data_IF_372102359021
#
_entry.id   IF_372102359021
#
_cell.length_a   1.000
_cell.length_b   1.000
_cell.length_c   1.000
_cell.angle_alpha   90.00
_cell.angle_beta   90.00
_cell.angle_gamma   90.00
#
_symmetry.space_group_name_H-M   'P 1'
#
loop_
_entity.id
_entity.type
_entity.pdbx_description
1 polymer ?
#
# COMPACT_ATOMS: atom_id res chain seq x y z
N UNK A 1 -4.17 25.52 -0.75
CA UNK A 1 -4.72 24.59 -1.48
C UNK A 1 -3.59 23.38 -0.76
N UNK A 2 -2.52 23.52 0.49
CA UNK A 2 -1.90 23.00 1.14
C UNK A 2 -2.82 22.48 2.68
N UNK A 3 -3.68 23.06 2.74
CA UNK A 3 -4.54 22.61 4.04
C UNK A 3 -5.74 22.02 3.48
N UNK A 4 -6.27 22.45 2.79
CA UNK A 4 -7.35 21.52 1.49
C UNK A 4 -6.84 20.30 1.16
N UNK A 5 -5.42 20.10 1.12
CA UNK A 5 -4.96 18.91 0.38
C UNK A 5 -4.68 17.90 1.27
N UNK A 6 -4.50 18.30 2.71
CA UNK A 6 -4.73 17.51 4.32
C UNK A 6 -6.24 17.56 4.74
N UNK A 7 -6.97 17.66 4.25
CA UNK A 7 -8.27 17.82 4.44
C UNK A 7 -8.44 16.21 3.55
N UNK A 8 -8.36 16.73 2.44
CA UNK A 8 -8.87 15.82 1.30
C UNK A 8 -8.15 14.41 1.80
N UNK A 9 -6.59 14.28 2.39
CA UNK A 9 -6.23 12.65 2.76
C UNK A 9 -6.77 12.66 4.01
N UNK A 10 -7.02 13.37 4.58
CA UNK A 10 -8.17 12.39 6.40
C UNK A 10 -8.83 12.15 5.68
N UNK A 11 -10.07 12.88 5.36
CA UNK A 11 -11.06 12.48 4.99
C UNK A 11 -11.38 11.17 4.06
N UNK A 12 -10.32 11.12 2.81
CA UNK A 12 -10.13 9.56 2.33
C UNK A 12 -10.10 8.34 2.60
N UNK A 13 -9.02 8.71 3.83
CA UNK A 13 -8.15 7.62 4.23
C UNK A 13 -9.11 7.15 5.26
N UNK A 14 -9.84 8.10 6.31
CA UNK A 14 -11.25 7.54 7.04
C UNK A 14 -12.04 6.64 6.38
N UNK A 15 -12.32 6.86 5.39
CA UNK A 15 -13.34 6.41 4.82
C UNK A 15 -12.98 4.92 4.17
N UNK A 16 -11.65 4.70 3.47
CA UNK A 16 -10.87 3.58 2.82
C UNK A 16 -10.76 3.38 4.35
N UNK A 17 -10.51 3.17 5.66
CA UNK A 17 -11.04 2.48 6.71
C UNK A 17 -11.22 2.23 7.56
N UNK A 18 -12.55 2.98 7.58
CA UNK A 18 -13.71 2.47 8.09
C UNK A 18 -14.54 1.30 7.02
N UNK A 19 -14.59 1.69 5.91
CA UNK A 19 -15.69 1.00 4.93
C UNK A 19 -14.60 -0.17 4.43
N UNK A 20 -13.19 -0.30 4.63
CA UNK A 20 -12.98 -1.43 4.25
C UNK A 20 -13.08 -2.33 5.98
N UNK A 21 -13.07 -2.16 6.63
CA UNK A 21 -13.81 -2.47 8.27
C UNK A 21 -14.73 -3.10 8.01
N UNK A 22 -16.11 -2.75 7.30
CA UNK A 22 -17.41 -3.03 6.66
C UNK A 22 -17.72 -4.08 5.66
N UNK A 23 -16.28 -3.94 4.61
CA UNK A 23 -16.11 -5.10 3.69
C UNK A 23 -15.73 -6.40 4.34
N UNK A 24 -15.01 -5.94 5.56
CA UNK A 24 -14.26 -7.91 5.64
C UNK A 24 -15.28 -8.06 7.07
N UNK A 25 -16.01 -7.32 7.72
CA UNK A 25 -17.30 -7.38 8.33
C UNK A 25 -18.50 -8.33 7.23
N UNK A 26 -18.81 -7.81 6.44
CA UNK A 26 -19.76 -8.11 5.33
C UNK A 26 -19.42 -9.49 4.96
N UNK A 27 -18.21 -9.91 4.50
CA UNK A 27 -17.90 -10.90 3.72
C UNK A 27 -17.53 -11.69 4.67
N UNK A 28 -17.32 -11.67 5.93
CA UNK A 28 -16.96 -12.99 7.28
C UNK A 28 -15.46 -13.00 6.64
N UNK A 29 -14.53 -11.96 6.36
CA UNK A 29 -12.93 -12.88 6.67
C UNK A 29 -12.37 -11.59 7.36
N UNK A 30 -11.10 -11.62 7.90
CA UNK A 30 -10.60 -10.78 8.48
C UNK A 30 -10.22 -9.71 8.26
N UNK A 31 -10.03 -8.39 8.76
CA UNK A 31 -9.67 -7.38 8.71
C UNK A 31 -8.07 -7.00 7.84
N UNK A 32 -7.60 -8.11 8.40
CA UNK A 32 -5.94 -8.33 7.74
C UNK A 32 -5.82 -8.76 6.38
N UNK A 33 -7.07 -9.45 5.95
CA UNK A 33 -6.66 -9.41 4.44
C UNK A 33 -7.15 -8.67 3.69
N UNK A 34 -8.25 -7.77 4.47
CA UNK A 34 -8.81 -6.70 3.67
C UNK A 34 -7.35 -5.50 3.10
N UNK A 35 -6.96 -5.22 4.37
CA UNK A 35 -5.69 -4.84 4.55
C UNK A 35 -4.84 -5.36 3.40
N UNK A 36 -4.23 -6.12 3.19
CA UNK A 36 -3.30 -7.17 2.64
C UNK A 36 -3.42 -7.13 1.01
N UNK A 37 -5.17 -6.97 0.50
CA UNK A 37 -5.54 -7.11 -0.56
C UNK A 37 -6.52 -5.74 -1.47
N UNK A 38 -7.10 -5.42 -0.48
CA UNK A 38 -7.97 -4.00 -1.05
C UNK A 38 -7.49 -2.81 -0.87
N UNK A 39 -7.10 -2.69 0.44
CA UNK A 39 -6.51 -1.25 0.74
C UNK A 39 -4.88 -1.14 -0.02
N UNK A 40 -3.88 -2.27 0.65
CA UNK A 40 -2.79 -2.67 -0.33
C UNK A 40 -2.88 -2.37 -1.91
N UNK A 41 -4.03 -2.36 -2.71
CA UNK A 41 -3.71 -2.30 -3.89
C UNK A 41 -4.16 -1.17 -4.20
N UNK A 42 -5.25 -0.54 -3.80
CA UNK A 42 -5.45 0.49 -3.82
C UNK A 42 -4.52 2.28 -3.27
N UNK A 43 -3.80 2.22 -2.30
CA UNK A 43 -2.31 2.31 -1.95
C UNK A 43 -1.50 2.11 -2.76
N UNK A 44 -1.31 1.44 -3.27
CA UNK A 44 -0.17 1.06 -4.27
C UNK A 44 -0.47 1.66 -5.65
N UNK A 45 -1.51 1.81 -6.07
CA UNK A 45 -1.72 2.14 -7.57
C UNK A 45 -1.12 3.26 -8.05
N UNK A 46 -0.91 4.17 -7.35
CA UNK A 46 0.41 5.57 -7.50
C UNK A 46 1.21 4.98 -8.20
N UNK A 47 2.40 4.16 -7.40
CA UNK A 47 3.11 3.11 -7.82
C UNK A 47 3.31 2.62 -8.78
N UNK A 48 2.48 1.57 -9.10
CA UNK A 48 1.78 0.99 -9.88
C UNK A 48 2.00 1.81 -11.34
N UNK A 49 1.51 3.11 -11.53
CA UNK A 49 1.21 3.85 -12.73
C UNK A 49 2.62 4.70 -12.73
N UNK A 50 3.52 4.74 -11.98
CA UNK A 50 4.51 5.25 -11.99
C UNK A 50 5.45 4.49 -12.87
N UNK A 51 5.75 3.45 -12.54
CA UNK A 51 6.18 2.07 -12.62
C UNK A 51 6.12 1.85 -13.88
N UNK A 52 4.76 1.92 -14.38
CA UNK A 52 4.28 1.56 -15.98
C UNK A 52 4.66 2.66 -16.83
N UNK A 53 4.62 3.77 -16.60
CA UNK A 53 5.34 4.86 -17.56
C UNK A 53 6.41 5.03 -17.40
N UNK A 54 7.37 4.65 -16.48
CA UNK A 54 8.94 4.90 -16.49
C UNK A 54 9.40 3.25 -17.46
N UNK A 55 8.94 2.30 -17.41
CA UNK A 55 8.90 1.13 -18.48
C UNK A 55 8.52 1.61 -19.52
N UNK A 56 7.51 2.15 -19.67
CA UNK A 56 7.42 2.61 -21.26
C UNK A 56 8.51 3.56 -21.87
N UNK A 57 8.78 4.52 -20.63
CA UNK A 57 10.04 5.67 -21.10
C UNK A 57 11.12 4.76 -21.15
N UNK A 58 11.39 3.45 -21.04
CA UNK A 58 12.64 2.53 -20.67
C UNK A 58 13.71 3.31 -19.84
N UNK A 59 13.07 3.72 -18.61
CA UNK A 59 13.64 4.30 -17.78
C UNK A 59 13.96 3.32 -16.27
N UNK A 60 14.46 2.28 -16.30
CA UNK A 60 14.32 1.02 -15.52
C UNK A 60 14.98 1.43 -13.73
N UNK A 61 15.53 2.81 -13.94
CA UNK A 61 16.46 2.81 -12.53
C UNK A 61 15.00 3.97 -11.48
N UNK A 62 13.96 4.01 -12.72
CA UNK A 62 12.79 4.70 -11.93
C UNK A 62 11.92 3.94 -11.40
N UNK A 63 11.68 2.68 -12.18
CA UNK A 63 10.94 1.73 -11.20
C UNK A 63 11.83 0.75 -10.16
N UNK A 64 13.32 0.40 -10.60
CA UNK A 64 13.82 0.15 -9.52
C UNK A 64 13.53 1.30 -7.97
N UNK A 65 14.02 2.81 -7.91
CA UNK A 65 13.78 3.71 -7.80
C UNK A 65 12.60 3.94 -6.91
N UNK A 66 11.34 3.37 -7.32
CA UNK A 66 9.59 3.65 -6.67
C UNK A 66 9.61 2.58 -5.98
N UNK A 67 9.77 1.00 -6.50
CA UNK A 67 9.84 0.09 -5.58
C UNK A 67 10.25 -0.33 -4.65
N UNK A 68 11.46 -0.05 -4.43
CA UNK A 68 12.45 -0.36 -3.75
C UNK A 68 12.33 0.94 -2.21
N UNK A 69 12.64 1.98 -2.87
CA UNK A 69 12.67 3.21 -1.55
C UNK A 69 10.49 3.62 -1.74
N UNK A 70 9.64 2.71 -2.65
CA UNK A 70 8.15 2.99 -1.52
C UNK A 70 8.55 1.38 -0.39
N UNK A 71 8.83 0.27 -0.38
CA UNK A 71 9.05 -0.73 0.34
C UNK A 71 9.83 -0.20 1.66
N UNK A 72 10.92 0.58 1.04
CA UNK A 72 12.20 1.02 2.47
C UNK A 72 10.74 2.01 3.21
N UNK A 73 10.08 3.00 2.64
CA UNK A 73 9.09 4.14 3.44
C UNK A 73 8.45 3.59 4.06
N UNK A 74 7.65 1.70 3.65
CA UNK A 74 6.47 1.85 3.99
C UNK A 74 6.96 0.90 5.34
N UNK A 75 8.48 1.00 5.62
CA UNK A 75 9.24 -0.09 6.57
C UNK A 75 9.34 1.33 7.68
N UNK A 76 10.21 1.65 7.49
CA UNK A 76 11.01 2.95 8.18
C UNK A 76 10.29 4.13 8.17
N UNK A 77 9.56 4.58 7.78
CA UNK A 77 8.50 5.83 7.34
C UNK A 77 7.04 5.64 8.07
N UNK A 78 5.89 4.41 6.96
CA UNK A 78 5.11 4.45 7.75
C UNK A 78 5.13 3.21 9.00
N UNK A 79 5.49 2.46 9.30
CA UNK A 79 5.48 1.19 10.02
C UNK A 79 6.00 1.89 11.23
N UNK A 80 7.05 2.69 11.30
CA UNK A 80 8.05 3.62 12.33
C UNK A 80 6.36 4.67 12.81
N UNK A 81 5.87 5.41 12.52
CA UNK A 81 5.59 6.92 12.56
C UNK A 81 4.08 6.06 13.11
N UNK A 82 3.80 4.62 12.59
CA UNK A 82 2.33 4.15 13.44
C UNK A 82 2.61 3.84 14.61
N UNK A 83 4.04 3.22 14.74
CA UNK A 83 4.60 2.47 16.42
C UNK A 83 5.25 3.81 17.13
N UNK A 84 4.99 4.73 16.76
CA UNK A 84 5.41 5.98 17.70
C UNK A 84 4.29 6.36 18.53
N UNK A 85 2.90 6.30 17.56
CA UNK A 85 1.56 7.01 18.34
C UNK A 85 1.14 5.49 19.14
N UNK A 86 1.36 4.63 18.83
CA UNK A 86 0.64 3.15 19.60
C UNK A 86 1.48 2.11 19.85
N UNK A 87 1.32 0.93 20.68
CA UNK A 87 2.24 -0.19 20.69
C UNK A 87 1.20 -1.20 19.53
N UNK A 88 1.87 -1.57 18.79
CA UNK A 88 1.18 -2.03 17.56
C UNK A 88 0.99 -4.22 18.26
N UNK A 89 0.32 -4.31 18.10
CA UNK A 89 0.12 -5.63 18.71
C UNK A 89 0.22 -6.87 16.90
N UNK A 90 1.37 -7.70 17.07
CA UNK A 90 1.47 -8.32 16.06
C UNK A 90 0.82 -9.84 15.76
N UNK A 91 0.14 -10.12 17.08
CA UNK A 91 -0.45 -11.36 17.39
C UNK A 91 -1.49 -12.23 16.13
N UNK A 92 -1.43 -11.06 15.36
CA UNK A 92 -2.42 -11.65 14.14
C UNK A 92 -1.68 -10.79 12.55
N UNK A 93 -0.87 -10.65 12.64
CA UNK A 93 0.20 -10.97 11.48
C UNK A 93 0.49 -11.75 11.04
N UNK A 94 0.27 -12.57 9.80
CA UNK A 94 0.00 -13.55 9.33
C UNK A 94 1.93 -14.10 9.00
N UNK A 95 2.37 -15.03 10.14
CA UNK A 95 3.60 -15.35 10.01
C UNK A 95 4.13 -16.11 8.62
N UNK A 96 3.42 -16.50 7.75
CA UNK A 96 3.20 -16.93 6.64
C UNK A 96 3.11 -15.80 5.40
N UNK A 97 2.39 -14.55 5.57
CA UNK A 97 3.03 -13.56 4.41
C UNK A 97 4.13 -12.75 5.08
N UNK A 98 4.44 -12.82 6.10
CA UNK A 98 5.80 -11.99 6.64
C UNK A 98 7.28 -12.84 5.74
N UNK A 99 6.44 -14.12 6.12
CA UNK A 99 8.02 -15.17 5.45
C UNK A 99 7.88 -14.69 3.69
N UNK A 100 6.85 -14.60 3.10
CA UNK A 100 6.38 -14.67 1.81
C UNK A 100 7.04 -13.44 1.09
N UNK A 101 6.75 -12.31 2.12
CA UNK A 101 7.27 -10.94 1.60
C UNK A 101 9.07 -11.19 2.09
N UNK A 102 9.92 -11.63 2.69
CA UNK A 102 11.08 -12.03 3.03
C UNK A 102 11.22 -12.48 1.72
N UNK A 103 10.92 -13.49 1.57
CA UNK A 103 11.30 -14.49 0.07
C UNK A 103 11.11 -14.25 -1.07
N UNK A 104 10.05 -13.05 -1.39
CA UNK A 104 9.97 -12.11 -2.16
C UNK A 104 10.94 -11.13 -2.85
N UNK A 105 11.65 -11.23 -1.36
CA UNK A 105 12.21 -9.61 -1.39
C UNK A 105 14.00 -10.42 -1.64
N UNK A 106 14.37 -11.32 -1.12
CA UNK A 106 15.37 -12.38 -1.62
C UNK A 106 15.66 -12.23 -3.03
N UNK A 107 14.28 -12.72 -3.30
CA UNK A 107 13.96 -12.83 -5.16
C UNK A 107 14.46 -12.18 -6.07
N UNK A 108 14.01 -10.81 -5.28
CA UNK A 108 13.74 -9.66 -6.10
C UNK A 108 15.31 -9.19 -5.74
N UNK A 109 16.02 -9.32 -4.88
CA UNK A 109 17.37 -8.72 -5.07
C UNK A 109 18.52 -9.68 -6.04
N UNK A 110 17.82 -10.81 -5.61
CA UNK A 110 18.79 -11.80 -6.64
C UNK A 110 18.37 -11.31 -8.50
N UNK A 111 17.35 -11.56 -8.76
CA UNK A 111 17.19 -10.79 -10.27
C UNK A 111 17.53 -9.41 -10.69
N UNK A 112 17.74 -8.55 -9.23
CA UNK A 112 17.95 -7.23 -9.67
C UNK A 112 19.59 -6.83 -9.64
N UNK A 113 20.46 -8.12 -9.50
CA UNK A 113 22.06 -8.11 -8.82
C UNK A 113 22.31 -7.59 -10.81
N UNK A 114 22.16 -7.65 -11.92
CA UNK A 114 23.04 -7.41 -13.03
C UNK A 114 22.06 -5.16 -13.35
N UNK A 115 21.18 -5.10 -12.29
CA UNK A 115 20.97 -3.68 -12.49
C UNK A 115 20.06 -3.56 -13.78
N UNK A 116 19.13 -4.83 -14.26
CA UNK A 116 18.35 -4.98 -15.63
C UNK A 116 17.48 -6.34 -15.05
N UNK A 117 15.82 -5.90 -15.41
CA UNK A 117 15.08 -7.26 -15.42
C UNK A 117 14.72 -7.62 -16.80
N UNK A 118 15.59 -8.89 -17.08
CA UNK A 118 14.68 -9.37 -18.11
C UNK A 118 13.05 -9.97 -18.13
N UNK A 119 12.48 -9.90 -19.13
CA UNK A 119 11.10 -10.65 -19.42
C UNK A 119 10.91 -11.78 -18.88
N UNK A 120 12.16 -12.63 -18.90
CA UNK A 120 12.04 -14.15 -17.63
C UNK A 120 11.78 -13.57 -16.38
N UNK A 121 12.91 -12.45 -15.92
CA UNK A 121 12.84 -12.71 -14.92
C UNK A 121 11.34 -11.85 -14.03
N UNK A 122 10.54 -11.04 -14.87
CA UNK A 122 9.37 -9.93 -14.80
C UNK A 122 8.64 -11.29 -14.79
N UNK A 123 8.75 -12.48 -15.43
CA UNK A 123 7.49 -13.48 -15.38
C UNK A 123 7.72 -14.23 -14.13
N UNK A 124 9.00 -14.42 -13.53
CA UNK A 124 8.87 -15.24 -12.56
C UNK A 124 8.65 -13.74 -11.33
N UNK A 125 8.32 -13.46 -11.34
CA UNK A 125 8.03 -12.00 -10.47
C UNK A 125 6.71 -12.41 -10.56
N UNK A 126 5.69 -11.83 -11.35
CA UNK A 126 4.29 -12.31 -11.61
C UNK A 126 3.71 -13.46 -11.20
N UNK A 127 4.75 -14.52 -11.28
CA UNK A 127 3.93 -15.90 -10.92
C UNK A 127 3.94 -16.04 -9.96
N UNK A 128 4.82 -15.48 -8.51
CA UNK A 128 4.98 -15.35 -7.72
C UNK A 128 3.81 -14.52 -7.07
N UNK A 129 3.43 -13.56 -7.77
CA UNK A 129 1.92 -12.86 -7.49
C UNK A 129 0.64 -13.42 -7.66
N UNK A 130 0.58 -14.16 -8.25
CA UNK A 130 -0.77 -15.06 -8.95
C UNK A 130 -0.56 -16.16 -7.40
N UNK A 131 0.43 -16.70 -7.41
CA UNK A 131 0.84 -17.78 -6.38
C UNK A 131 0.24 -17.31 -5.12
N UNK A 132 0.34 -16.12 -4.81
CA UNK A 132 0.14 -14.89 -3.82
C UNK A 132 -1.41 -14.87 -3.68
N UNK A 133 -2.00 -14.23 -5.27
CA UNK A 133 -3.29 -14.27 -4.69
C UNK A 133 -3.80 -15.56 -4.84
N UNK A 134 -3.69 -16.41 -4.95
CA UNK A 134 -4.26 -17.76 -4.81
C UNK A 134 -4.44 -18.46 -3.44
N UNK A 135 -2.99 -18.35 -2.70
CA UNK A 135 -2.47 -18.33 -1.47
C UNK A 135 -3.59 -17.40 -0.55
N UNK A 136 -3.96 -16.27 -0.71
CA UNK A 136 -5.01 -15.28 0.32
C UNK A 136 -6.32 -16.27 0.39
N UNK A 137 -6.86 -16.47 -1.37
CA UNK A 137 -8.18 -17.07 -2.21
C UNK A 137 -8.23 -18.43 -0.74
N UNK A 138 -7.50 -18.83 -1.08
CA UNK A 138 -7.33 -20.68 -0.07
C UNK A 138 -7.90 -19.72 1.53
N UNK A 139 -7.03 -18.89 1.87
CA UNK A 139 -7.12 -18.58 3.47
C UNK A 139 -8.49 -18.08 3.56
N UNK A 140 -8.78 -17.08 2.66
CA UNK A 140 -10.67 -16.63 2.55
C UNK A 140 -11.23 -17.28 2.92
N UNK A 141 -11.42 -18.31 1.99
CA UNK A 141 -12.45 -19.70 2.03
C UNK A 141 -12.53 -20.61 3.55
N UNK A 142 -11.20 -21.02 3.82
CA UNK A 142 -10.62 -21.54 5.31
C UNK A 142 -11.38 -20.70 6.47
N UNK A 143 -11.24 -19.07 6.62
CA UNK A 143 -11.69 -18.63 7.02
C UNK A 143 -13.30 -18.69 7.53
N UNK A 144 -14.04 -18.43 6.03
CA UNK A 144 -15.42 -18.70 6.11
C UNK A 144 -16.19 -20.27 6.85
N UNK A 145 -14.98 -20.69 5.81
CA UNK A 145 -15.43 -22.26 6.63
C UNK A 145 -15.44 -22.35 8.43
N UNK A 146 -14.78 -22.02 9.01
CA UNK A 146 -14.25 -21.78 10.79
C UNK A 146 -15.30 -21.45 10.98
N UNK A 147 -15.95 -19.73 10.46
CA UNK A 147 -16.93 -18.93 10.66
C UNK A 147 -18.50 -19.78 10.93
N UNK A 148 -18.75 -20.66 11.90
CA UNK A 148 -20.47 -21.22 11.90
C UNK A 148 -21.57 -20.31 11.65
N UNK A 149 -20.98 -18.43 11.95
CA UNK A 149 -22.75 -18.12 12.18
C UNK A 149 -22.02 -16.67 11.79
N UNK A 150 -21.56 -16.16 11.36
CA UNK A 150 -22.12 -14.38 10.56
C UNK A 150 -23.17 -14.51 10.18
N UNK A 151 -24.38 -13.63 10.62
CA UNK A 151 -25.25 -13.81 9.73
C UNK A 151 -25.00 -12.76 8.74
N UNK A 152 -24.32 -13.16 7.26
CA UNK A 152 -23.79 -12.42 5.84
C UNK A 152 -24.89 -10.95 6.04
N UNK A 153 -24.36 -10.21 7.04
CA UNK A 153 -24.39 -8.53 6.26
C UNK A 153 -24.99 -8.26 4.84
N UNK A 154 -25.76 -8.02 4.22
CA UNK A 154 -26.36 -8.06 2.57
C UNK A 154 -24.88 -6.63 2.89
N UNK A 155 -24.14 -7.08 1.58
CA UNK A 155 -23.16 -6.37 0.86
C UNK A 155 -24.33 -5.41 0.02
N UNK A 156 -23.57 -4.23 0.56
CA UNK A 156 -24.04 -3.09 0.06
C UNK A 156 -23.12 -2.09 -1.17
N UNK A 157 -23.30 -2.54 -2.53
CA UNK A 157 -22.88 -2.06 -3.38
C UNK A 157 -21.94 -0.87 -3.36
N UNK A 158 -23.07 0.38 -3.25
CA UNK A 158 -22.66 1.97 -2.89
C UNK A 158 -21.36 1.54 -2.07
N UNK A 159 -20.87 0.79 -1.43
CA UNK A 159 -19.52 0.83 -0.18
C UNK A 159 -18.35 0.74 -0.85
N UNK A 160 -18.20 0.37 -2.36
CA UNK A 160 -17.48 -0.04 -3.36
C UNK A 160 -17.24 1.47 -4.14
N UNK A 161 -18.36 1.78 -4.27
CA UNK A 161 -18.22 3.26 -4.72
C UNK A 161 -17.13 3.88 -3.90
N UNK A 162 -18.09 4.58 -2.46
CA UNK A 162 -17.10 5.31 -1.87
C UNK A 162 -16.02 4.69 -1.70
N UNK A 163 -15.46 3.36 -1.92
CA UNK A 163 -13.63 3.07 -1.83
C UNK A 163 -13.19 3.41 -2.45
N UNK A 164 -13.57 3.22 -3.82
CA UNK A 164 -12.95 3.81 -5.25
C UNK A 164 -12.70 5.52 -5.32
N UNK A 165 -14.08 6.08 -4.82
CA UNK A 165 -13.85 7.44 -5.10
C UNK A 165 -13.08 7.47 -3.96
N UNK A 166 -12.87 7.28 -2.59
CA UNK A 166 -11.94 7.51 -2.02
C UNK A 166 -10.39 7.47 -2.25
N UNK A 167 -9.97 5.93 -2.71
CA UNK A 167 -8.75 6.22 -2.71
C UNK A 167 -8.62 6.84 -4.18
N UNK A 168 -9.33 7.59 -5.24
CA UNK A 168 -8.93 8.37 -6.08
C UNK A 168 -8.99 9.49 -5.43
N UNK A 169 -9.44 10.31 -4.47
CA UNK A 169 -9.42 11.56 -3.42
C UNK A 169 -8.44 11.19 -2.50
N UNK A 170 -7.80 10.65 -2.11
CA UNK A 170 -6.74 10.23 -1.84
C UNK A 170 -5.15 10.62 -2.55
N UNK A 171 -5.43 9.75 -3.45
CA UNK A 171 -4.14 9.85 -4.32
C UNK A 171 -4.20 11.38 -5.20
N UNK A 172 -5.24 12.33 -5.19
CA UNK A 172 -5.27 13.32 -5.91
C UNK A 172 -4.82 14.12 -4.89
N UNK A 173 -5.51 13.80 -3.37
CA UNK A 173 -5.24 15.01 -2.31
C UNK A 173 -3.52 14.95 -2.10
N UNK A 174 -3.11 14.02 -2.10
CA UNK A 174 -1.62 13.30 -1.78
C UNK A 174 -1.29 14.37 -2.97
N UNK A 175 -1.32 14.09 -4.62
CA UNK A 175 -0.32 15.17 -5.30
C UNK A 175 -0.43 16.55 -4.98
N UNK A 176 -1.52 16.87 -4.46
CA UNK A 176 -1.89 18.35 -4.43
C UNK A 176 -1.40 19.19 -3.15
N UNK A 177 -1.45 18.11 -2.14
CA UNK A 177 -0.28 17.81 -0.96
C UNK A 177 1.02 18.25 -1.28
N UNK A 178 1.70 17.30 -1.99
CA UNK A 178 2.97 17.12 -2.39
C UNK A 178 3.68 18.63 -3.33
N UNK A 179 2.75 18.78 -4.00
CA UNK A 179 2.69 20.25 -4.86
C UNK A 179 2.68 21.50 -4.37
N UNK A 180 1.94 21.47 -3.12
CA UNK A 180 1.97 22.86 -2.57
C UNK A 180 2.91 22.75 -1.45
N UNK A 181 3.51 21.77 -0.81
CA UNK A 181 4.74 21.59 -0.34
C UNK A 181 6.09 22.44 -0.94
N UNK A 182 6.33 21.31 -2.19
CA UNK A 182 7.24 21.79 -3.26
C UNK A 182 7.64 23.74 -3.20
N UNK A 183 5.87 24.12 -3.68
CA UNK A 183 5.77 25.55 -3.69
C UNK A 183 6.02 26.48 -2.32
N UNK A 184 6.08 25.59 -1.41
CA UNK A 184 6.33 26.09 0.10
C UNK A 184 7.64 26.26 0.83
N UNK A 185 8.48 24.78 -0.04
CA UNK A 185 9.88 24.64 0.19
C UNK A 185 10.63 25.61 -0.72
N UNK A 186 10.24 26.02 -1.99
CA UNK A 186 10.95 26.78 -2.85
C UNK A 186 11.11 28.43 -2.67
N UNK A 187 9.67 28.57 -1.98
CA UNK A 187 9.77 29.91 -1.11
C UNK A 187 10.06 30.75 0.29
N UNK A 188 10.94 29.07 0.78
CA UNK A 188 12.53 28.94 1.88
C UNK A 188 13.45 28.88 1.63
N UNK A 189 13.33 28.81 0.51
CA UNK A 189 15.14 28.63 -0.40
C UNK A 189 15.51 27.24 0.04
N UNK A 190 14.86 26.46 0.33
CA UNK A 190 15.51 24.98 0.30
C UNK A 190 15.95 24.79 -0.87
N UNK A 191 17.12 23.73 -1.19
CA UNK A 191 17.67 23.69 -2.31
C UNK A 191 16.54 22.58 -2.68
N UNK A 192 16.95 22.45 -4.48
CA UNK A 192 16.18 21.75 -5.23
C UNK A 192 16.73 20.39 -5.37
N UNK A 193 18.09 19.94 -4.39
CA UNK A 193 18.33 18.17 -4.64
C UNK A 193 17.83 17.97 -3.39
N UNK A 194 17.22 18.56 -2.58
CA UNK A 194 16.45 18.13 -0.78
C UNK A 194 15.60 17.90 -1.41
N UNK A 195 14.26 18.72 -2.04
CA UNK A 195 12.80 18.52 -2.40
C UNK A 195 12.72 17.36 -3.27
N UNK A 196 13.86 16.97 -4.38
CA UNK A 196 13.38 16.20 -5.65
C UNK A 196 13.72 15.18 -4.95
N UNK A 197 15.30 14.37 -3.85
CA UNK A 197 15.47 13.30 -3.45
C UNK A 197 14.05 13.48 -2.22
N UNK A 198 13.82 13.83 -1.64
CA UNK A 198 12.88 13.69 -0.28
C UNK A 198 11.27 13.31 -1.00
N UNK A 199 10.90 13.96 -2.47
CA UNK A 199 9.27 14.05 -2.82
C UNK A 199 9.90 12.07 -3.87
N UNK A 200 10.41 11.86 -4.40
CA UNK A 200 10.00 10.47 -5.16
C UNK A 200 10.05 9.82 -3.57
N UNK A 201 10.31 9.47 -2.77
CA UNK A 201 10.47 8.84 -1.79
C UNK A 201 9.16 9.27 -0.81
N UNK A 202 8.59 9.94 -1.07
CA UNK A 202 7.60 10.52 0.00
C UNK A 202 6.62 10.62 -0.65
N UNK A 203 6.61 10.99 -1.84
CA UNK A 203 5.40 11.57 -2.77
C UNK A 203 4.25 10.39 -3.12
N UNK A 204 5.05 8.89 -3.53
CA UNK A 204 4.41 7.62 -3.50
C UNK A 204 3.45 6.68 -2.57
N UNK A 205 4.12 6.84 -1.09
CA UNK A 205 3.78 6.52 -0.39
C UNK A 205 2.82 6.96 1.03
N UNK A 206 2.66 8.26 0.10
CA UNK A 206 1.51 9.42 1.05
C UNK A 206 0.19 8.36 1.48
N UNK A 207 -0.17 7.94 0.03
CA UNK A 207 -1.55 7.33 0.76
C UNK A 207 -1.16 6.21 1.85
N UNK A 208 -0.29 5.37 1.50
CA UNK A 208 0.22 4.53 2.90
C UNK A 208 0.15 4.73 4.12
N UNK A 209 0.75 6.11 4.54
CA UNK A 209 1.33 6.73 5.57
C UNK A 209 -0.27 7.17 5.62
N UNK A 210 -1.00 7.77 5.10
CA UNK A 210 -2.46 8.54 4.96
C UNK A 210 -3.01 7.40 5.85
N UNK A 211 -3.37 6.28 5.06
CA UNK A 211 -4.41 5.03 5.59
C UNK A 211 -4.00 4.42 6.76
N UNK A 212 -2.45 4.26 7.12
CA UNK A 212 -2.12 3.70 8.38
C UNK A 212 -2.19 3.85 9.40
N UNK A 213 -2.11 5.80 9.40
CA UNK A 213 -2.14 6.40 10.30
C UNK A 213 -3.31 6.51 10.63
N UNK A 214 -4.76 6.68 10.09
CA UNK A 214 -5.91 6.19 10.65
C UNK A 214 -6.35 5.00 10.88
N UNK A 215 -5.57 4.09 10.27
CA UNK A 215 -5.95 2.74 11.05
C UNK A 215 -5.86 2.47 12.72
N UNK A 216 -4.46 3.20 12.50
CA UNK A 216 -3.99 3.57 14.45
C UNK A 216 -4.65 4.00 14.81
N UNK A 217 -5.25 5.73 14.69
CA UNK A 217 -6.02 6.25 15.16
C UNK A 217 -7.44 5.64 15.20
N UNK A 218 -8.40 5.15 14.36
CA UNK A 218 -9.51 4.03 14.65
C UNK A 218 -8.84 2.91 15.50
N UNK A 219 -7.78 2.33 15.72
CA UNK A 219 -7.42 0.74 16.70
C UNK A 219 -7.57 -0.38 15.81
N UNK A 220 -7.39 0.08 14.39
CA UNK A 220 -7.83 -0.65 13.31
C UNK A 220 -6.47 -1.78 13.44
N UNK A 221 -5.58 -1.95 13.40
CA UNK A 221 -4.18 -2.85 13.62
C UNK A 221 -4.28 -3.65 12.67
N UNK A 222 -5.23 -4.28 12.50
CA UNK A 222 -5.20 -5.69 11.56
C UNK A 222 -5.10 -4.91 9.65
N UNK A 223 -6.25 -3.50 9.51
CA UNK A 223 -6.02 -3.29 8.46
C UNK A 223 -4.57 -2.29 8.31
N UNK A 224 -3.60 -1.86 8.95
CA UNK A 224 -3.01 -1.06 9.41
C UNK A 224 -1.13 -2.36 8.59
N UNK A 225 -1.07 -2.99 9.81
CA UNK A 225 -0.26 -4.32 9.38
C UNK A 225 -0.73 -5.33 7.93
N UNK A 226 -1.70 -5.54 7.56
CA UNK A 226 -2.17 -5.74 6.20
C UNK A 226 -1.75 -4.85 5.38
N UNK A 227 -1.95 -3.85 4.91
CA UNK A 227 -1.60 -2.54 4.39
C UNK A 227 -0.08 -2.61 3.95
N UNK A 228 0.86 -2.43 4.97
CA UNK A 228 2.38 -2.43 4.97
C UNK A 228 2.05 -3.73 4.21
N UNK A 229 1.71 -4.78 4.52
CA UNK A 229 2.82 -6.48 4.00
C UNK A 229 2.35 -6.53 2.60
N UNK A 230 0.74 -5.79 2.65
CA UNK A 230 0.59 -6.39 1.01
C UNK A 230 1.05 -5.53 0.29
N UNK A 231 0.94 -4.35 0.35
CA UNK A 231 2.09 -3.11 -0.54
C UNK A 231 3.42 -3.61 -0.72
N UNK A 232 4.24 -3.87 0.15
CA UNK A 232 5.44 -4.51 -0.11
C UNK A 232 5.78 -5.19 -1.13
N UNK A 233 4.61 -6.20 -0.53
CA UNK A 233 4.36 -7.44 -1.33
C UNK A 233 4.09 -7.32 -3.21
N UNK A 234 2.98 -6.34 -3.13
CA UNK A 234 2.23 -5.95 -4.64
C UNK A 234 3.47 -5.44 -5.21
N UNK A 235 4.38 -4.51 -4.32
CA UNK A 235 5.65 -3.41 -4.94
C UNK A 235 6.71 -4.37 -5.69
N UNK A 236 6.99 -5.32 -4.76
CA UNK A 236 8.22 -6.25 -5.13
C UNK A 236 7.68 -7.33 -6.52
N UNK A 237 6.42 -8.10 -6.06
CA UNK A 237 5.95 -8.57 -7.16
C UNK A 237 5.19 -8.37 -8.80
N UNK A 238 4.48 -7.62 -8.33
CA UNK A 238 3.01 -7.22 -9.25
C UNK A 238 4.20 -6.15 -9.94
N UNK A 239 4.61 -4.73 -9.25
CA UNK A 239 5.17 -3.58 -9.66
C UNK A 239 6.21 -3.45 -10.71
N UNK A 240 7.40 -4.46 -10.19
CA UNK A 240 8.54 -4.77 -9.88
C UNK A 240 8.77 -6.04 -11.35
N UNK A 241 7.62 -6.85 -11.43
CA UNK A 241 7.81 -7.72 -12.21
C UNK A 241 6.84 -7.49 -13.32
#
# INVERSE_FOLDING_TARGET
QFLGSMLMIYFSADFIVRYGKEIAISLGISKYIIGLTLIAFGTSFPEFVVSINASIMNEPSIVFGNVIGSNIANIALVLSACALITHINSDKVGKQDLIFFLLSSVVAFLVSMDGNISQLEGVILLSGFFFYCYRIKKNIIIEKNNIESVKEKRFDFYIIIIIVCSFFILVTGSNVFISSALSLAERFNVSSLVISTTMIAIGTSLPELATSLIAVINKEYELLTGNIIGSNIMNILMIMG
#
